data_IF_650814030083
#
_entry.id   IF_650814030083
#
_cell.length_a   1.000
_cell.length_b   1.000
_cell.length_c   1.000
_cell.angle_alpha   90.00
_cell.angle_beta   90.00
_cell.angle_gamma   90.00
#
_symmetry.space_group_name_H-M   'P 1'
#
loop_
_entity.id
_entity.type
_entity.pdbx_description
1 polymer ?
#
# COMPACT_ATOMS: atom_id res chain seq x y z
N UNK A 1 5.04 -16.96 -16.40
CA UNK A 1 4.24 -16.13 -17.25
C UNK A 1 4.71 -15.81 -18.71
N UNK A 2 4.10 -16.36 -20.10
CA UNK A 2 4.38 -15.93 -21.05
C UNK A 2 4.07 -14.32 -21.49
N UNK A 3 4.90 -13.52 -22.01
CA UNK A 3 4.04 -12.65 -22.22
C UNK A 3 3.40 -12.52 -23.51
N UNK A 4 3.52 -13.34 -24.82
CA UNK A 4 2.92 -13.61 -25.86
C UNK A 4 1.56 -14.04 -25.27
N UNK A 5 1.15 -13.97 -23.98
CA UNK A 5 -0.41 -14.70 -23.50
C UNK A 5 -1.19 -13.83 -22.71
N UNK A 6 -0.18 -12.65 -22.71
CA UNK A 6 -1.01 -11.53 -21.93
C UNK A 6 -1.68 -10.69 -22.47
N UNK A 7 -3.11 -10.57 -22.24
CA UNK A 7 -4.33 -9.16 -22.98
C UNK A 7 -3.59 -8.61 -22.77
N UNK A 8 -3.33 -7.88 -22.04
CA UNK A 8 -2.29 -6.79 -21.74
C UNK A 8 -1.01 -6.13 -22.97
N UNK A 9 -1.08 -4.74 -22.97
CA UNK A 9 0.45 -4.27 -24.12
C UNK A 9 0.89 -3.02 -23.44
N UNK A 10 1.93 -2.64 -23.70
CA UNK A 10 2.37 -1.85 -23.44
C UNK A 10 1.73 -0.27 -24.29
N UNK A 11 1.69 0.78 -23.92
CA UNK A 11 1.24 1.49 -24.78
C UNK A 11 2.27 2.87 -24.49
N UNK A 12 1.97 3.54 -25.68
CA UNK A 12 3.50 4.49 -26.27
C UNK A 12 2.93 5.64 -25.21
N UNK A 13 1.33 6.40 -25.65
CA UNK A 13 0.83 7.16 -25.35
C UNK A 13 -0.52 6.81 -24.02
N UNK A 14 -0.32 7.93 -23.32
CA UNK A 14 -1.69 7.92 -22.70
C UNK A 14 -2.77 9.80 -22.66
N UNK A 15 -3.71 9.14 -22.16
CA UNK A 15 -4.75 10.35 -22.25
C UNK A 15 -4.13 11.58 -21.36
N UNK A 16 -4.04 12.60 -22.19
CA UNK A 16 -3.30 14.20 -21.94
C UNK A 16 -3.98 14.84 -20.68
N UNK A 17 -5.22 14.49 -20.29
CA UNK A 17 -5.54 14.62 -19.04
C UNK A 17 -5.23 13.69 -17.70
N UNK A 18 -4.08 12.75 -17.88
CA UNK A 18 -3.47 12.33 -16.83
C UNK A 18 -2.29 12.63 -17.08
N UNK A 19 -1.17 13.58 -15.82
CA UNK A 19 -0.35 14.27 -15.39
C UNK A 19 0.51 13.77 -14.66
N UNK A 20 -0.07 13.13 -13.92
CA UNK A 20 0.23 12.21 -12.67
C UNK A 20 1.39 11.17 -12.93
N UNK A 21 2.85 11.24 -12.60
CA UNK A 21 3.89 10.13 -13.01
C UNK A 21 3.74 8.69 -12.96
N UNK A 22 2.88 8.91 -11.75
CA UNK A 22 2.59 7.49 -11.17
C UNK A 22 1.33 6.82 -12.02
N UNK A 23 0.44 7.12 -12.37
CA UNK A 23 -0.80 7.15 -13.41
C UNK A 23 -0.22 6.63 -14.73
N UNK A 24 0.64 7.78 -14.99
CA UNK A 24 0.80 7.54 -16.76
C UNK A 24 1.99 6.21 -16.64
N UNK A 25 2.96 6.17 -15.93
CA UNK A 25 3.78 4.56 -16.10
C UNK A 25 2.62 3.81 -15.52
N UNK A 26 1.89 3.57 -14.70
CA UNK A 26 0.91 2.04 -14.75
C UNK A 26 0.37 2.19 -15.75
N UNK A 27 -0.72 3.18 -16.59
CA UNK A 27 -1.18 3.05 -17.89
C UNK A 27 -0.39 2.42 -18.55
N UNK A 28 0.62 3.36 -18.97
CA UNK A 28 1.77 2.90 -20.33
C UNK A 28 1.77 1.37 -20.18
N UNK A 29 2.30 0.93 -18.81
CA UNK A 29 2.48 -0.85 -18.62
C UNK A 29 1.91 -1.63 -18.37
N UNK A 30 0.73 -1.11 -18.39
CA UNK A 30 -0.44 -2.39 -18.23
C UNK A 30 -0.99 -2.40 -16.96
N UNK A 31 -0.65 -2.07 -16.28
CA UNK A 31 -0.64 -2.47 -15.00
C UNK A 31 -2.12 -2.13 -14.41
N UNK A 32 -2.78 -1.02 -14.49
CA UNK A 32 -3.61 -0.37 -14.72
C UNK A 32 -4.45 0.15 -15.59
N UNK A 33 -6.03 0.23 -15.62
CA UNK A 33 -6.63 0.72 -16.65
C UNK A 33 -7.88 2.01 -15.83
N UNK A 34 -7.79 3.27 -16.13
CA UNK A 34 -8.70 4.56 -15.40
C UNK A 34 -10.25 4.52 -16.61
N UNK A 35 -10.58 3.79 -15.37
CA UNK A 35 -12.13 3.75 -15.90
C UNK A 35 -13.35 5.55 -15.67
N UNK A 36 -13.15 6.01 -14.77
CA UNK A 36 -13.10 7.44 -14.92
C UNK A 36 -11.88 8.08 -14.03
N UNK A 37 -12.46 9.39 -13.91
CA UNK A 37 -11.26 10.22 -12.72
C UNK A 37 -10.98 9.89 -11.47
N UNK A 38 -10.49 9.21 -10.83
CA UNK A 38 -10.65 8.76 -9.58
C UNK A 38 -10.40 7.37 -9.20
N UNK A 39 -11.02 6.69 -10.51
CA UNK A 39 -11.57 5.28 -10.62
C UNK A 39 -10.61 4.29 -10.99
N UNK A 40 -9.92 3.72 -10.66
CA UNK A 40 -8.89 2.42 -11.65
C UNK A 40 -9.35 0.94 -11.26
N UNK A 41 -9.20 0.09 -12.57
CA UNK A 41 -9.18 -1.06 -12.79
C UNK A 41 -7.71 -1.64 -12.78
N UNK A 42 -7.68 -2.52 -11.96
CA UNK A 42 -5.89 -3.30 -12.11
C UNK A 42 -6.40 -4.46 -12.50
N UNK A 43 -5.20 -4.65 -13.62
CA UNK A 43 -5.05 -4.98 -14.57
C UNK A 43 -3.68 -6.60 -13.97
N UNK A 44 -3.36 -7.52 -14.89
CA UNK A 44 -3.10 -8.69 -14.06
C UNK A 44 -1.52 -8.46 -13.44
N UNK A 45 -0.87 -7.80 -14.40
CA UNK A 45 0.39 -7.03 -13.52
C UNK A 45 0.39 -6.10 -12.10
N UNK A 46 -0.58 -5.39 -12.64
CA UNK A 46 -1.02 -3.71 -11.03
C UNK A 46 -1.89 -5.28 -9.97
N UNK A 47 -2.41 -6.23 -10.21
CA UNK A 47 -3.34 -6.96 -8.95
C UNK A 47 -2.01 -7.49 -8.77
N UNK A 48 -0.95 -8.14 -8.84
CA UNK A 48 0.24 -9.00 -9.06
C UNK A 48 1.15 -7.92 -7.91
N UNK A 49 1.43 -6.83 -8.05
CA UNK A 49 2.01 -6.02 -7.21
C UNK A 49 0.79 -5.56 -6.04
N UNK A 50 -0.02 -5.04 -6.15
CA UNK A 50 -1.19 -4.76 -4.96
C UNK A 50 -1.15 -5.80 -4.31
N UNK A 51 -1.22 -7.31 -4.49
CA UNK A 51 -1.44 -8.93 -3.55
C UNK A 51 -0.27 -9.07 -3.01
N UNK A 52 0.77 -8.33 -3.40
CA UNK A 52 2.14 -8.68 -2.72
C UNK A 52 2.22 -7.13 -1.26
N UNK A 53 1.78 -6.48 -1.56
CA UNK A 53 1.64 -5.31 -0.56
C UNK A 53 0.37 -5.55 0.30
N UNK A 54 -0.76 -6.32 -0.46
CA UNK A 54 -1.36 -6.62 0.68
C UNK A 54 -1.38 -7.64 1.81
N UNK A 55 -0.46 -8.55 1.26
CA UNK A 55 -0.10 -9.59 1.99
C UNK A 55 1.25 -9.53 3.21
N UNK A 56 2.33 -7.86 2.70
CA UNK A 56 2.95 -7.48 3.92
C UNK A 56 1.72 -6.79 4.85
N UNK A 57 1.20 -6.57 4.49
CA UNK A 57 0.44 -5.95 5.43
C UNK A 57 -0.67 -6.87 6.30
N UNK A 58 -1.03 -7.72 5.96
CA UNK A 58 -1.65 -9.03 6.49
C UNK A 58 -0.91 -8.91 7.27
N UNK A 59 0.10 -10.33 6.79
CA UNK A 59 1.25 -10.70 7.67
C UNK A 59 1.47 -10.12 8.89
N UNK A 60 1.59 -8.53 8.85
CA UNK A 60 1.83 -7.63 9.61
C UNK A 60 0.72 -7.26 11.32
N UNK A 61 -0.42 -7.35 10.03
CA UNK A 61 -1.16 -7.26 11.45
C UNK A 61 -1.47 -9.04 12.04
N UNK A 62 -1.75 -10.02 10.92
CA UNK A 62 -1.85 -10.88 12.07
C UNK A 62 -0.83 -11.55 13.17
N UNK A 63 0.64 -10.71 12.64
CA UNK A 63 1.70 -10.88 13.79
C UNK A 63 1.61 -9.75 14.86
N UNK A 64 0.28 -9.41 14.97
CA UNK A 64 -0.22 -8.70 16.46
C UNK A 64 -1.31 -9.06 17.07
N UNK A 65 -1.75 -9.82 16.53
CA UNK A 65 -3.08 -10.92 16.70
C UNK A 65 -4.62 -10.14 16.07
N UNK A 66 -4.28 -9.26 15.07
CA UNK A 66 -5.16 -8.94 14.24
C UNK A 66 -6.29 -9.89 13.72
N UNK A 67 -7.61 -9.95 13.67
CA UNK A 67 -8.84 -10.57 13.56
C UNK A 67 -8.79 -10.70 12.24
N UNK A 68 -9.01 -11.09 10.88
CA UNK A 68 -8.72 -10.22 9.76
C UNK A 68 -10.54 -10.85 9.60
N UNK A 69 -11.41 -9.60 8.91
CA UNK A 69 -12.75 -10.09 8.75
C UNK A 69 -13.28 -9.05 7.13
N UNK A 70 -14.04 -9.43 6.90
CA UNK A 70 -15.00 -8.77 5.95
C UNK A 70 -15.94 -8.07 5.88
N UNK A 71 -15.97 -6.73 5.46
CA UNK A 71 -16.98 -5.75 6.64
C UNK A 71 -17.83 -5.36 5.02
N UNK A 72 -19.08 -5.19 5.09
CA UNK A 72 -19.87 -4.28 3.94
C UNK A 72 -19.65 -3.28 3.41
N UNK A 73 -19.88 -3.25 2.62
CA UNK A 73 -19.54 -1.73 2.11
C UNK A 73 -20.50 -0.84 1.81
N UNK A 74 -22.03 -1.68 2.10
CA UNK A 74 -23.14 -0.85 2.02
C UNK A 74 -23.23 -0.86 3.70
N UNK A 75 -23.67 0.60 4.25
CA UNK A 75 -23.45 0.85 5.80
C UNK A 75 -25.13 1.49 5.93
N UNK A 76 -25.67 0.84 6.80
CA UNK A 76 -27.26 1.52 7.44
C UNK A 76 -26.64 2.85 7.96
N UNK A 77 -27.82 4.14 6.99
CA UNK A 77 -27.56 5.55 7.46
C UNK A 77 -27.85 5.37 9.26
N UNK A 78 -28.57 4.50 9.65
CA UNK A 78 -28.91 4.65 11.05
C UNK A 78 -27.70 4.59 12.07
N UNK A 79 -26.86 4.31 11.58
CA UNK A 79 -25.34 3.83 12.30
C UNK A 79 -24.45 5.16 11.99
N UNK A 80 -24.43 5.74 11.14
CA UNK A 80 -24.15 7.25 10.57
C UNK A 80 -24.64 8.15 11.50
N UNK A 81 -25.72 7.78 11.65
CA UNK A 81 -26.82 9.15 12.15
C UNK A 81 -26.29 9.22 13.83
N UNK A 82 -26.11 8.05 14.64
CA UNK A 82 -25.99 8.15 15.62
C UNK A 82 -24.37 8.36 16.18
N UNK A 83 -23.76 8.23 15.48
CA UNK A 83 -22.55 9.03 15.00
C UNK A 83 -22.45 10.90 14.86
N UNK A 84 -23.34 11.35 14.02
CA UNK A 84 -23.33 12.33 13.79
C UNK A 84 -22.79 12.78 12.59
N UNK A 85 -22.19 11.50 11.84
CA UNK A 85 -21.41 11.60 10.53
C UNK A 85 -21.84 11.80 9.57
N UNK A 86 -23.28 11.00 9.42
CA UNK A 86 -24.22 11.37 8.28
C UNK A 86 -24.56 12.86 7.81
N UNK A 87 -24.04 13.84 8.67
CA UNK A 87 -24.50 15.16 8.31
C UNK A 87 -23.33 15.66 8.26
N UNK A 88 -22.58 15.48 9.16
CA UNK A 88 -20.92 15.88 9.01
C UNK A 88 -19.87 15.91 8.26
N UNK A 89 -20.28 14.44 7.92
CA UNK A 89 -19.07 14.46 6.78
C UNK A 89 -19.44 14.29 5.37
N UNK A 90 -18.70 15.67 4.54
CA UNK A 90 -19.06 16.27 3.32
C UNK A 90 -18.84 15.14 2.10
N UNK A 91 -17.71 14.28 2.30
CA UNK A 91 -17.29 13.30 1.37
C UNK A 91 -17.72 12.08 1.52
N UNK A 92 -19.16 11.83 2.11
CA UNK A 92 -19.88 10.66 1.78
C UNK A 92 -21.02 10.21 0.88
N UNK A 93 -20.63 9.50 0.14
CA UNK A 93 -21.11 9.19 -0.51
C UNK A 93 -22.77 8.47 -0.14
N UNK A 94 -23.95 9.09 -0.01
CA UNK A 94 -25.07 8.31 0.11
C UNK A 94 -26.02 8.23 -1.08
N UNK A 95 -26.34 6.70 -0.78
CA UNK A 95 -27.07 6.23 -2.06
C UNK A 95 -28.33 6.15 -1.43
N UNK A 96 -29.48 6.25 -2.91
CA UNK A 96 -30.81 6.17 -2.04
C UNK A 96 -31.73 4.71 -3.54
N UNK A 97 -31.57 3.60 -2.80
CA UNK A 97 -32.37 2.90 -3.43
C UNK A 97 -33.73 3.01 -4.34
N UNK A 98 -34.17 2.19 -5.35
CA UNK A 98 -35.72 2.40 -5.78
C UNK A 98 -36.47 1.95 -4.97
N UNK A 99 -36.53 1.91 -3.51
CA UNK A 99 -37.28 1.90 -2.51
C UNK A 99 -37.24 3.34 -1.64
N UNK A 100 -36.39 3.75 -1.89
CA UNK A 100 -36.42 5.26 -0.83
C UNK A 100 -35.03 5.27 0.20
N UNK A 101 -34.57 3.37 0.31
CA UNK A 101 -34.01 3.08 1.26
C UNK A 101 -32.48 3.95 1.14
N UNK A 102 -32.11 4.64 2.45
CA UNK A 102 -31.13 5.49 2.22
C UNK A 102 -29.64 4.45 2.68
N UNK A 103 -28.43 4.60 1.97
CA UNK A 103 -27.39 3.94 2.46
C UNK A 103 -26.21 4.57 2.38
N UNK A 104 -24.78 4.74 2.85
CA UNK A 104 -23.68 4.69 2.36
C UNK A 104 -23.15 3.87 1.72
N UNK A 105 -21.98 4.34 0.73
CA UNK A 105 -21.00 3.11 0.43
C UNK A 105 -20.04 3.65 1.28
N UNK A 106 -19.37 2.96 1.95
CA UNK A 106 -18.33 2.79 3.12
C UNK A 106 -17.26 3.53 2.85
N UNK A 107 -16.79 5.19 3.40
CA UNK A 107 -15.57 5.54 3.51
C UNK A 107 -14.34 4.62 4.48
N UNK A 108 -15.11 4.39 5.43
CA UNK A 108 -14.46 3.74 6.93
C UNK A 108 -15.52 3.05 7.50
N UNK A 109 -15.31 2.40 8.92
CA UNK A 109 -15.90 1.17 8.82
C UNK A 109 -16.06 1.25 10.46
N UNK A 110 -15.98 2.45 11.20
CA UNK A 110 -15.67 2.23 12.91
C UNK A 110 -17.21 2.00 13.10
N UNK A 111 -18.47 2.63 12.52
CA UNK A 111 -20.24 2.58 12.47
C UNK A 111 -20.50 1.43 12.22
N UNK A 112 -19.30 0.07 12.05
CA UNK A 112 -19.96 -0.69 11.36
C UNK A 112 -19.39 -2.13 12.66
N UNK A 113 -17.75 -2.06 12.73
CA UNK A 113 -17.36 -2.79 13.92
C UNK A 113 -17.77 -2.98 14.86
N UNK A 114 -18.11 -1.79 15.39
CA UNK A 114 -19.10 -1.03 16.96
C UNK A 114 -19.41 -2.25 17.15
N UNK A 115 -20.94 -1.65 16.63
CA UNK A 115 -21.94 -2.09 16.70
C UNK A 115 -22.03 -3.95 16.26
N UNK A 116 -21.40 -4.54 15.38
CA UNK A 116 -21.04 -5.87 15.01
C UNK A 116 -20.59 -6.14 16.73
N UNK A 117 -19.16 -5.83 17.56
CA UNK A 117 -18.72 -6.44 18.33
C UNK A 117 -19.69 -5.96 20.07
N UNK A 118 -20.49 -5.74 20.09
CA UNK A 118 -21.63 -5.25 21.12
C UNK A 118 -22.40 -6.65 21.11
N UNK A 119 -22.39 -7.32 20.17
CA UNK A 119 -23.55 -8.73 20.32
C UNK A 119 -22.63 -9.50 21.27
N UNK A 120 -21.24 -9.49 21.13
CA UNK A 120 -20.56 -10.56 21.69
C UNK A 120 -19.19 -10.04 22.47
N UNK A 121 -19.03 -9.11 23.33
CA UNK A 121 -18.64 -8.65 24.46
C UNK A 121 -19.76 -7.99 25.56
N UNK A 122 -19.32 -8.20 26.73
CA UNK A 122 -19.72 -7.46 27.71
C UNK A 122 -18.72 -7.74 29.17
N UNK A 123 -18.18 -8.26 29.40
CA UNK A 123 -17.08 -8.84 30.42
C UNK A 123 -15.72 -7.64 29.63
N UNK A 124 -14.83 -7.82 30.92
CA UNK A 124 -13.12 -7.25 30.90
C UNK A 124 -12.70 -8.18 30.05
N UNK A 125 -13.40 -9.34 30.07
CA UNK A 125 -12.57 -10.93 29.89
C UNK A 125 -12.85 -11.12 28.42
N UNK A 126 -13.59 -9.97 27.94
CA UNK A 126 -13.92 -10.47 26.61
C UNK A 126 -12.80 -9.54 25.61
N UNK A 127 -12.01 -8.95 26.26
CA UNK A 127 -10.76 -7.52 25.92
C UNK A 127 -9.31 -8.30 26.79
N UNK A 128 -8.95 -9.43 26.18
CA UNK A 128 -7.42 -9.35 26.24
C UNK A 128 -6.53 -7.86 26.13
N UNK A 129 -5.54 -8.21 27.07
CA UNK A 129 -4.65 -7.17 27.14
C UNK A 129 -3.18 -7.52 25.81
N UNK A 130 -3.14 -8.26 25.68
CA UNK A 130 -1.81 -9.44 25.07
C UNK A 130 -1.88 -10.48 24.18
N UNK A 131 -2.30 -10.50 23.03
CA UNK A 131 -2.20 -9.16 21.84
C UNK A 131 -4.06 -8.51 22.33
N UNK A 132 -4.70 -7.00 22.88
CA UNK A 132 -5.50 -7.07 22.70
C UNK A 132 -6.34 -7.17 21.63
N UNK A 133 -7.57 -7.25 21.85
CA UNK A 133 -9.26 -7.17 20.79
C UNK A 133 -8.74 -6.57 19.71
N UNK A 134 -8.46 -6.80 18.48
CA UNK A 134 -8.15 -6.62 17.13
C UNK A 134 -8.66 -6.72 16.28
N UNK A 135 -9.77 -5.82 15.69
CA UNK A 135 -10.21 -6.09 13.81
C UNK A 135 -9.86 -5.68 12.84
N UNK A 136 -9.55 -5.99 11.51
CA UNK A 136 -8.85 -5.14 10.65
C UNK A 136 -9.35 -6.01 9.35
N UNK A 137 -9.37 -5.55 8.48
CA UNK A 137 -10.14 -5.82 7.11
C UNK A 137 -9.32 -5.12 5.68
N UNK A 138 -9.26 -6.19 4.63
CA UNK A 138 -8.95 -5.25 3.04
C UNK A 138 -9.57 -5.49 2.34
N UNK A 139 -10.27 -3.67 1.84
CA UNK A 139 -11.95 -3.98 1.49
C UNK A 139 -11.72 -2.28 0.85
N UNK A 140 -12.36 -2.42 -0.46
CA UNK A 140 -12.79 -1.00 -0.82
C UNK A 140 -13.18 0.58 -0.27
N UNK A 141 -12.68 1.24 -0.31
CA UNK A 141 -13.54 2.06 0.29
C UNK A 141 -14.03 3.40 -1.07
N UNK A 142 -15.16 3.95 -0.39
CA UNK A 142 -15.33 5.32 -1.24
C UNK A 142 -15.42 6.22 -0.68
N UNK A 143 -14.83 7.66 -1.14
CA UNK A 143 -14.52 8.59 -0.75
C UNK A 143 -15.31 9.68 -2.20
N UNK A 144 -16.46 10.38 -1.36
CA UNK A 144 -17.22 11.75 -2.81
C UNK A 144 -16.10 12.43 -3.12
N UNK A 145 -14.76 12.40 -3.47
CA UNK A 145 -13.66 13.49 -3.87
C UNK A 145 -13.93 14.10 -4.91
N UNK A 146 -14.47 15.71 -4.72
CA UNK A 146 -14.68 16.55 -5.63
C UNK A 146 -14.05 16.70 -6.72
N UNK A 147 -12.45 16.65 -6.79
CA UNK A 147 -11.31 16.76 -7.88
C UNK A 147 -10.73 15.42 -7.17
N UNK A 148 -10.57 14.63 -7.93
CA UNK A 148 -9.91 13.47 -8.26
C UNK A 148 -8.49 13.86 -8.95
N UNK A 149 -7.46 14.08 -8.05
CA UNK A 149 -5.70 14.89 -8.20
C UNK A 149 -4.65 14.15 -8.17
N UNK A 150 -3.74 13.91 -9.17
CA UNK A 150 -2.48 13.31 -8.86
C UNK A 150 -2.25 11.43 -8.71
N UNK A 151 -3.59 11.24 -9.84
CA UNK A 151 -3.70 9.97 -10.17
C UNK A 151 -3.96 8.80 -9.43
N UNK A 152 -3.09 8.17 -8.83
CA UNK A 152 -3.60 6.94 -7.92
C UNK A 152 -3.72 7.38 -6.23
N UNK A 153 -3.25 8.40 -5.76
CA UNK A 153 -2.83 8.98 -5.26
C UNK A 153 -3.90 9.55 -4.34
N UNK A 154 -5.35 10.09 -5.31
CA UNK A 154 -6.03 10.68 -4.58
C UNK A 154 -7.26 10.01 -5.60
N UNK A 155 -8.06 9.36 -5.29
CA UNK A 155 -9.22 8.61 -5.66
C UNK A 155 -10.28 8.34 -5.43
N UNK A 156 -11.62 7.99 -5.53
CA UNK A 156 -12.84 7.67 -5.18
C UNK A 156 -12.97 6.54 -4.58
N UNK A 157 -12.49 5.65 -5.07
CA UNK A 157 -12.61 4.42 -5.12
C UNK A 157 -11.54 3.83 -4.85
N UNK A 158 -11.07 3.24 -3.55
CA UNK A 158 -9.82 2.70 -3.52
C UNK A 158 -9.34 1.69 -1.92
N UNK A 159 -8.38 0.53 -2.53
CA UNK A 159 -8.50 -0.30 -1.10
C UNK A 159 -7.61 0.17 -0.23
N UNK A 160 -8.40 -0.07 0.97
CA UNK A 160 -7.74 0.39 2.38
C UNK A 160 -7.63 -1.25 3.59
N UNK A 161 -6.48 -1.12 3.99
CA UNK A 161 -6.52 -1.90 4.92
C UNK A 161 -7.06 -0.91 6.27
N UNK A 162 -8.24 -0.96 6.92
CA UNK A 162 -8.27 -0.83 8.29
C UNK A 162 -8.65 -1.54 9.66
N UNK A 163 -7.98 -0.80 10.73
CA UNK A 163 -7.53 -2.06 11.63
C UNK A 163 -8.25 -1.09 12.92
N UNK A 164 -8.88 -1.85 14.02
CA UNK A 164 -9.66 -1.31 15.18
C UNK A 164 -9.48 -1.85 16.15
N UNK A 165 -8.96 -1.36 17.43
CA UNK A 165 -8.13 -2.10 18.55
C UNK A 165 -9.63 -1.82 19.20
N UNK A 166 -9.46 -2.57 20.42
CA UNK A 166 -10.63 -2.56 21.57
C UNK A 166 -9.98 -2.71 22.80
N UNK A 167 -9.64 -1.38 23.88
CA UNK A 167 -8.97 -1.99 24.95
C UNK A 167 -9.98 -1.00 26.35
N UNK A 168 -10.10 -1.77 27.60
CA UNK A 168 -10.05 -1.58 28.64
C UNK A 168 -9.55 -0.15 29.66
N UNK A 169 -8.08 -0.35 29.61
CA UNK A 169 -7.88 0.81 29.86
C UNK A 169 -7.11 1.77 28.92
N UNK A 170 -6.56 3.21 29.62
CA UNK A 170 -5.22 3.93 28.86
C UNK A 170 -4.22 3.11 28.58
N UNK A 171 -3.47 2.55 29.89
CA UNK A 171 -2.47 1.84 29.42
C UNK A 171 -2.40 0.98 28.57
N UNK A 172 -3.22 -0.02 28.15
CA UNK A 172 -3.29 -0.99 26.91
C UNK A 172 -3.80 -0.35 25.76
N UNK A 173 -4.40 0.63 25.82
CA UNK A 173 -4.61 0.84 23.91
C UNK A 173 -2.76 2.09 23.53
N UNK A 174 -1.86 2.68 25.10
CA UNK A 174 -1.09 3.20 24.84
C UNK A 174 0.05 1.80 24.28
N UNK A 175 0.20 1.17 24.90
CA UNK A 175 0.90 -0.03 24.86
C UNK A 175 0.91 -0.70 23.38
N UNK A 176 -0.15 -0.83 22.99
CA UNK A 176 -0.36 -1.20 21.61
C UNK A 176 -0.27 -0.12 20.47
N UNK A 177 -0.81 1.08 20.82
CA UNK A 177 -0.71 2.56 19.92
C UNK A 177 0.75 2.64 19.84
N UNK A 178 1.58 2.35 20.38
CA UNK A 178 3.29 2.00 20.15
C UNK A 178 3.55 1.22 19.86
N UNK A 179 3.07 -0.07 19.62
CA UNK A 179 3.33 -1.23 19.54
C UNK A 179 2.83 -0.53 17.19
N UNK A 180 1.70 -0.49 17.05
CA UNK A 180 1.74 -0.47 16.08
C UNK A 180 2.52 1.01 15.32
N UNK A 181 2.92 1.96 15.91
CA UNK A 181 3.71 3.08 15.17
C UNK A 181 5.02 2.29 14.37
N UNK A 182 5.68 0.92 15.38
CA UNK A 182 6.82 -0.07 15.16
C UNK A 182 6.53 -0.57 13.94
N UNK A 183 4.93 -1.25 13.76
CA UNK A 183 4.98 -2.29 12.75
C UNK A 183 4.74 -1.17 11.73
N UNK A 184 3.81 -0.05 11.69
CA UNK A 184 3.49 1.07 10.24
C UNK A 184 5.28 0.95 9.61
N UNK A 185 6.12 1.04 10.39
CA UNK A 185 7.72 1.18 9.93
C UNK A 185 8.00 0.09 9.05
N UNK A 186 8.09 -1.16 9.89
CA UNK A 186 8.35 -2.17 9.31
C UNK A 186 7.50 -2.56 7.78
N UNK A 187 5.97 -2.49 7.66
CA UNK A 187 5.26 -2.19 6.64
C UNK A 187 6.04 -1.35 5.61
N UNK A 188 6.10 -0.59 5.81
CA UNK A 188 6.77 0.63 4.69
C UNK A 188 8.24 0.58 4.32
N UNK A 189 9.10 -0.44 5.43
CA UNK A 189 10.13 -0.75 5.14
C UNK A 189 10.51 -2.41 4.11
N UNK A 190 9.20 -3.18 4.77
CA UNK A 190 9.03 -4.06 3.72
C UNK A 190 8.75 -3.69 1.90
N UNK A 191 7.89 -2.58 1.92
CA UNK A 191 7.45 -2.65 0.75
C UNK A 191 8.24 -2.01 -0.17
N UNK A 192 9.54 -1.33 0.31
CA UNK A 192 10.75 -0.69 -0.47
C UNK A 192 10.70 0.98 -0.33
N UNK A 193 9.89 1.38 1.25
CA UNK A 193 9.73 3.24 0.69
C UNK A 193 10.03 3.86 2.39
N UNK A 194 10.40 2.69 3.10
CA UNK A 194 10.44 2.95 4.59
C UNK A 194 11.90 4.42 4.89
N UNK A 195 12.58 4.22 3.75
CA UNK A 195 13.89 5.09 3.69
C UNK A 195 13.29 6.46 3.21
N UNK A 196 12.26 6.95 2.93
CA UNK A 196 11.81 7.94 2.35
C UNK A 196 10.37 7.93 3.25
N UNK A 197 10.16 7.71 4.37
CA UNK A 197 9.19 7.74 5.11
C UNK A 197 9.21 7.74 6.41
N UNK A 198 8.84 9.08 7.08
CA UNK A 198 8.80 9.46 8.40
C UNK A 198 7.25 9.39 9.19
N UNK A 199 7.44 8.74 10.77
CA UNK A 199 6.50 8.82 11.37
C UNK A 199 6.49 10.60 11.80
N UNK A 200 5.12 11.05 11.39
CA UNK A 200 5.02 12.68 11.03
C UNK A 200 4.03 13.17 12.19
N UNK A 201 3.78 13.92 13.44
CA UNK A 201 2.96 14.08 14.34
C UNK A 201 1.78 15.11 13.39
N UNK A 202 0.73 14.95 13.68
CA UNK A 202 -0.31 15.17 12.81
C UNK A 202 -1.53 15.79 13.72
N UNK A 203 -2.55 16.43 13.28
CA UNK A 203 -4.12 16.78 13.62
C UNK A 203 -4.45 15.31 13.91
N UNK A 204 -5.45 15.34 14.81
CA UNK A 204 -6.42 13.91 14.65
C UNK A 204 -7.51 14.30 14.08
N UNK A 205 -7.41 15.52 13.50
CA UNK A 205 -8.53 15.62 12.36
C UNK A 205 -10.05 15.66 13.37
N UNK A 206 -11.00 14.84 12.74
CA UNK A 206 -12.36 14.96 13.36
C UNK A 206 -12.05 13.99 14.65
N UNK A 207 -11.19 13.00 14.63
CA UNK A 207 -10.76 11.96 15.11
C UNK A 207 -10.26 12.10 16.38
N UNK A 208 -9.21 12.77 17.01
CA UNK A 208 -8.71 13.27 18.03
C UNK A 208 -8.02 14.13 18.02
N UNK A 209 -7.26 14.87 18.98
CA UNK A 209 -6.36 16.62 18.83
C UNK A 209 -5.12 16.02 18.24
N UNK A 210 -4.57 14.69 18.14
CA UNK A 210 -3.75 14.58 17.57
C UNK A 210 -3.54 13.16 16.81
N UNK A 211 -2.69 12.56 16.16
CA UNK A 211 -2.49 11.70 15.25
C UNK A 211 -0.69 11.31 14.94
N UNK A 212 -1.01 10.36 14.26
CA UNK A 212 0.39 9.88 13.91
C UNK A 212 0.32 9.58 12.30
N UNK A 213 0.32 10.32 11.31
CA UNK A 213 0.48 10.19 10.36
C UNK A 213 2.18 9.36 9.48
N UNK A 214 2.56 8.93 8.55
CA UNK A 214 3.34 8.13 7.64
C UNK A 214 3.23 8.99 6.80
N UNK A 215 4.23 9.57 6.30
CA UNK A 215 4.62 10.88 4.92
C UNK A 215 5.44 9.84 4.58
N UNK A 216 5.48 9.81 3.13
CA UNK A 216 6.77 9.54 2.02
C UNK A 216 7.21 10.73 1.71
N UNK A 217 8.13 10.94 1.50
CA UNK A 217 8.73 12.46 1.05
C UNK A 217 8.40 12.23 -0.63
N UNK A 218 7.81 13.56 -1.45
CA UNK A 218 7.55 13.56 -2.62
C UNK A 218 7.02 14.79 -3.35
N UNK A 219 8.08 15.43 -4.26
CA UNK A 219 7.75 16.75 -5.05
C UNK A 219 6.30 16.65 -5.18
N UNK A 220 5.26 15.97 -4.91
CA UNK A 220 4.15 16.03 -6.02
C UNK A 220 3.15 15.77 -4.30
N UNK A 221 3.93 15.48 -3.36
CA UNK A 221 3.12 15.71 -2.21
C UNK A 221 2.00 16.65 -2.03
N UNK A 222 0.80 16.46 -1.55
CA UNK A 222 0.25 17.61 -0.98
C UNK A 222 0.15 18.40 0.52
N UNK A 223 0.92 17.10 1.20
CA UNK A 223 1.30 17.70 2.51
C UNK A 223 2.57 18.48 2.61
N UNK A 224 2.71 19.28 3.39
CA UNK A 224 3.88 19.91 3.89
C UNK A 224 4.25 19.52 5.57
N UNK A 225 5.53 19.05 5.45
CA UNK A 225 6.44 18.21 6.66
C UNK A 225 7.50 18.77 7.30
N UNK A 226 7.59 19.02 8.45
CA UNK A 226 9.21 19.50 9.00
C UNK A 226 9.96 18.37 9.20
N UNK A 227 10.87 17.82 9.25
CA UNK A 227 11.55 16.68 9.09
C UNK A 227 12.63 17.03 10.04
N UNK A 228 12.70 16.54 11.18
CA UNK A 228 14.19 16.52 11.91
C UNK A 228 14.99 15.10 11.29
N UNK A 229 15.77 14.74 10.50
CA UNK A 229 16.75 13.80 10.12
C UNK A 229 17.42 13.23 11.50
N UNK A 230 17.76 14.32 12.82
CA UNK A 230 18.43 13.27 13.38
C UNK A 230 17.67 12.20 14.61
N UNK A 231 16.41 12.64 14.60
CA UNK A 231 15.52 11.73 15.50
C UNK A 231 14.52 10.76 14.67
N UNK A 232 14.44 11.08 12.91
CA UNK A 232 13.61 10.85 12.18
C UNK A 232 12.14 10.59 11.99
N UNK A 233 11.78 12.22 12.81
CA UNK A 233 10.59 12.31 13.33
C UNK A 233 10.42 13.43 12.00
N UNK A 234 9.11 13.68 12.06
CA UNK A 234 7.95 14.78 10.99
C UNK A 234 7.25 15.15 12.09
N UNK A 235 6.63 16.91 11.92
CA UNK A 235 5.84 17.16 12.32
C UNK A 235 5.08 17.81 10.81
N UNK A 236 3.38 17.86 10.95
CA UNK A 236 2.63 18.09 9.69
C UNK A 236 2.96 19.26 9.96
N UNK A 237 3.11 20.71 8.95
CA UNK A 237 2.44 22.30 8.91
C UNK A 237 1.57 22.56 10.05
N UNK A 238 0.24 21.90 9.58
CA UNK A 238 -0.70 22.35 10.91
C UNK A 238 -0.85 22.05 12.15
N UNK A 239 0.30 21.40 12.68
CA UNK A 239 0.65 21.24 14.13
C UNK A 239 1.86 22.13 14.54
N UNK A 240 2.51 22.58 13.47
CA UNK A 240 3.97 22.99 14.18
C UNK A 240 3.93 24.50 14.63
N UNK A 241 4.01 24.48 16.17
CA UNK A 241 3.90 25.71 16.99
C UNK A 241 4.91 25.02 18.00
N UNK A 242 5.32 25.98 19.14
CA UNK A 242 6.17 26.17 19.96
C UNK A 242 5.86 24.93 21.21
N UNK A 243 4.80 25.14 21.56
CA UNK A 243 3.77 23.98 22.62
C UNK A 243 4.43 22.47 22.00
N UNK A 244 3.66 22.29 20.43
CA UNK A 244 4.69 21.11 20.05
C UNK A 244 5.90 20.67 20.00
N UNK A 245 6.27 21.44 19.76
CA UNK A 245 7.87 21.37 19.73
C UNK A 245 8.76 21.56 21.23
N UNK A 246 8.10 22.58 21.98
CA UNK A 246 8.49 21.57 23.61
C UNK A 246 8.12 20.37 23.94
N UNK A 247 7.26 20.18 23.38
CA UNK A 247 6.51 18.54 23.81
C UNK A 247 7.74 17.39 23.78
N UNK A 248 7.81 17.48 22.01
CA UNK A 248 8.49 16.70 21.16
C UNK A 248 9.99 16.83 21.02
N UNK A 249 10.66 17.75 22.27
CA UNK A 249 11.89 18.13 21.98
C UNK A 249 12.84 18.47 20.83
N UNK A 250 11.78 18.77 19.55
CA UNK A 250 12.08 19.71 18.50
C UNK A 250 12.96 20.78 18.37
N UNK A 251 13.43 21.05 18.19
CA UNK A 251 14.11 22.52 17.52
C UNK A 251 13.65 22.79 16.02
N UNK A 252 12.85 23.99 16.14
CA UNK A 252 12.80 24.43 14.90
C UNK A 252 13.91 24.67 13.59
N UNK A 253 15.04 25.23 14.17
CA UNK A 253 16.31 25.63 13.48
C UNK A 253 16.86 24.22 12.82
N UNK A 254 16.88 23.36 13.51
CA UNK A 254 17.03 21.90 12.60
C UNK A 254 15.92 20.90 11.83
N UNK A 255 14.67 21.28 11.50
CA UNK A 255 13.71 20.84 10.72
C UNK A 255 13.66 21.65 9.46
N UNK A 256 13.82 20.52 8.34
CA UNK A 256 13.60 20.80 6.90
C UNK A 256 12.28 20.37 6.72
N UNK A 257 11.96 22.21 5.89
CA UNK A 257 10.46 21.51 5.31
C UNK A 257 10.70 20.51 3.40
N UNK A 258 9.29 19.75 3.92
CA UNK A 258 9.64 18.53 2.94
C UNK A 258 7.71 18.76 2.09
N UNK A 259 7.96 18.35 0.80
CA UNK A 259 6.67 17.81 0.57
C UNK A 259 6.71 16.69 0.87
N UNK A 260 5.42 15.71 0.66
CA UNK A 260 4.78 14.66 1.36
C UNK A 260 3.89 13.79 0.89
N UNK A 261 3.38 12.53 0.90
CA UNK A 261 2.02 11.38 0.68
C UNK A 261 2.37 10.92 2.33
N UNK A 262 0.67 10.91 2.31
CA UNK A 262 0.15 10.60 3.83
C UNK A 262 0.07 8.87 3.11
N UNK A 263 0.65 7.69 3.30
CA UNK A 263 0.46 6.46 3.19
C UNK A 263 -0.01 5.08 4.50
N UNK A 264 0.35 5.99 5.04
CA UNK A 264 -1.05 5.22 6.63
C UNK A 264 -1.17 6.81 7.56
N UNK A 265 -2.54 6.04 8.56
CA UNK A 265 -2.45 7.27 9.64
C UNK A 265 -2.80 6.54 10.86
N UNK A 266 -2.67 6.64 11.86
CA UNK A 266 -3.51 5.91 13.93
C UNK A 266 -3.73 6.62 14.05
N UNK A 267 -4.78 6.36 15.01
CA UNK A 267 -5.51 7.31 15.62
C UNK A 267 -6.09 6.91 16.95
N UNK A 268 -5.61 7.46 17.86
CA UNK A 268 -6.62 8.16 19.36
C UNK A 268 -8.04 7.83 19.49
N UNK A 269 -8.85 7.01 19.07
CA UNK A 269 -10.35 7.34 19.29
C UNK A 269 -10.88 7.50 20.49
N UNK A 270 -9.93 7.17 21.63
CA UNK A 270 -10.85 7.05 22.65
C UNK A 270 -12.56 6.93 23.23
N UNK A 271 -13.45 7.10 23.25
CA UNK A 271 -14.50 6.75 23.30
C UNK A 271 -16.15 7.08 22.29
N UNK A 272 -14.95 8.01 21.19
CA UNK A 272 -15.48 8.31 20.25
C UNK A 272 -16.94 7.79 19.25
N UNK A 273 -16.66 6.61 19.57
CA UNK A 273 -17.69 5.56 18.49
C UNK A 273 -17.99 4.49 19.87
N UNK A 274 -17.17 3.91 20.49
CA UNK A 274 -17.82 3.23 21.55
C UNK A 274 -18.92 4.12 22.45
N UNK A 275 -18.68 5.14 22.95
CA UNK A 275 -20.42 6.02 23.28
C UNK A 275 -21.28 5.91 22.61
N UNK A 276 -21.66 6.28 21.52
CA UNK A 276 -22.87 6.39 20.38
C UNK A 276 -23.11 5.13 20.33
N UNK A 277 -22.66 4.10 20.34
CA UNK A 277 -23.34 2.82 20.54
C UNK A 277 -23.47 1.83 21.88
N UNK A 278 -22.91 2.35 23.01
CA UNK A 278 -22.95 2.14 24.36
C UNK A 278 -22.17 0.69 24.17
N UNK A 279 -21.26 0.47 23.55
CA UNK A 279 -20.29 -0.40 23.60
C UNK A 279 -19.60 -0.38 24.98
N UNK A 280 -19.53 -1.33 25.86
CA UNK A 280 -19.00 -1.17 27.20
C UNK A 280 -18.68 -2.82 28.19
N UNK A 281 -17.83 -2.64 28.78
CA UNK A 281 -17.85 -4.44 29.05
C UNK A 281 -17.91 -3.63 31.27
N UNK A 282 -18.29 -4.74 31.72
CA UNK A 282 -17.96 -4.87 32.94
C UNK A 282 -16.88 -5.30 33.64
N UNK A 283 -16.23 -4.84 34.40
CA UNK A 283 -15.12 -5.07 35.09
C UNK A 283 -14.98 -5.82 36.40
N UNK A 284 -13.85 -6.39 37.05
CA UNK A 284 -13.61 -7.08 38.13
C UNK A 284 -14.79 -6.96 39.45
N UNK A 285 -14.61 -5.65 39.39
CA UNK A 285 -15.62 -5.13 40.21
C UNK A 285 -16.98 -4.82 40.33
N UNK A 286 -17.44 -4.93 38.62
CA UNK A 286 -18.93 -4.62 38.87
C UNK A 286 -19.40 -3.72 38.44
N UNK A 287 -18.16 -2.70 37.96
CA UNK A 287 -18.66 -1.06 37.58
C UNK A 287 -18.80 -1.11 35.61
N UNK A 288 -19.38 -0.38 35.18
CA UNK A 288 -19.56 -1.05 34.00
C UNK A 288 -18.71 0.40 33.18
N UNK A 289 -17.91 0.15 32.48
CA UNK A 289 -16.86 1.00 31.39
C UNK A 289 -17.03 0.99 30.00
N UNK A 290 -17.01 2.52 29.16
CA UNK A 290 -17.06 1.99 27.34
C UNK A 290 -15.80 2.26 27.50
N UNK A 291 -15.78 1.35 26.48
CA UNK A 291 -14.68 0.78 25.31
C UNK A 291 -13.67 1.88 25.06
N UNK A 292 -11.93 2.03 25.10
CA UNK A 292 -11.32 2.61 24.61
C UNK A 292 -11.06 2.17 23.31
N UNK A 293 -11.10 2.84 22.11
CA UNK A 293 -10.79 2.73 21.07
C UNK A 293 -9.43 3.33 20.31
N UNK A 294 -8.63 2.32 19.24
CA UNK A 294 -7.82 3.03 18.05
C UNK A 294 -8.64 2.68 16.90
N UNK A 295 -7.87 3.35 15.95
CA UNK A 295 -7.92 2.96 14.63
C UNK A 295 -6.74 3.07 13.85
N UNK A 296 -6.89 2.27 12.72
CA UNK A 296 -5.00 2.21 12.03
C UNK A 296 -4.89 1.85 10.72
N UNK A 297 -5.76 2.71 9.45
CA UNK A 297 -5.20 3.04 8.09
C UNK A 297 -4.28 2.77 7.48
N UNK A 298 -4.51 2.44 6.04
CA UNK A 298 -3.27 2.05 5.27
C UNK A 298 -4.24 1.82 3.64
N UNK A 299 -3.58 3.25 3.24
CA UNK A 299 -4.10 2.72 1.69
C UNK A 299 -3.59 1.97 0.24
N UNK A 300 -3.90 0.98 0.32
CA UNK A 300 -2.99 0.14 -0.63
C UNK A 300 -3.33 0.67 -2.24
N UNK A 301 -3.91 1.17 -2.41
CA UNK A 301 -4.02 1.67 -3.42
C UNK A 301 -3.09 3.03 -3.95
N UNK A 302 -2.84 3.95 -2.75
CA UNK A 302 -1.96 5.07 -2.33
C UNK A 302 -0.86 4.57 -2.49
N UNK A 303 -0.77 3.43 -1.79
CA UNK A 303 0.66 2.98 -1.18
C UNK A 303 1.54 2.28 -2.48
N UNK A 304 0.57 1.57 -3.51
CA UNK A 304 0.98 1.28 -4.88
C UNK A 304 1.40 2.96 -5.56
N UNK A 305 1.16 3.83 -5.86
CA UNK A 305 1.13 4.94 -6.34
C UNK A 305 2.18 5.65 -6.18
N UNK A 306 2.33 5.69 -4.89
CA UNK A 306 3.39 6.40 -3.82
C UNK A 306 4.85 5.51 -4.46
N UNK A 307 5.20 4.17 -4.45
CA UNK A 307 5.89 3.41 -4.66
C UNK A 307 6.21 3.87 -6.49
N UNK A 308 5.92 3.97 -7.21
CA UNK A 308 5.34 4.46 -8.31
C UNK A 308 6.58 5.91 -8.59
N UNK A 309 5.79 6.96 -7.72
CA UNK A 309 5.81 7.95 -8.04
C UNK A 309 7.44 8.26 -7.38
N UNK A 310 8.00 8.03 -6.20
CA UNK A 310 9.41 8.09 -5.97
C UNK A 310 10.44 6.66 -6.69
N UNK A 311 9.99 5.58 -6.76
CA UNK A 311 10.71 4.68 -7.57
C UNK A 311 10.45 4.61 -9.33
N UNK A 312 10.65 5.68 -9.99
CA UNK A 312 10.70 5.57 -11.42
C UNK A 312 12.00 6.23 -11.83
N UNK A 313 12.44 6.22 -13.25
CA UNK A 313 13.13 7.19 -13.60
C UNK A 313 12.32 7.22 -15.33
N UNK A 314 13.15 7.73 -16.01
CA UNK A 314 13.05 8.26 -17.39
C UNK A 314 12.21 7.18 -18.37
N UNK A 315 12.68 5.91 -18.00
CA UNK A 315 12.41 4.89 -18.54
C UNK A 315 11.35 4.03 -18.33
N UNK A 316 11.19 4.41 -17.09
CA UNK A 316 9.63 3.58 -16.30
C UNK A 316 9.88 3.38 -14.56
N UNK A 317 8.95 2.40 -14.12
CA UNK A 317 9.11 2.10 -13.15
C UNK A 317 10.40 1.12 -12.65
N UNK A 318 10.73 1.26 -10.97
CA UNK A 318 11.24 0.76 -10.77
C UNK A 318 11.24 -0.17 -9.14
N UNK A 319 10.68 -1.01 -9.30
CA UNK A 319 10.09 -1.83 -8.00
C UNK A 319 10.91 -2.66 -7.58
N UNK A 320 10.46 -2.26 -5.68
CA UNK A 320 11.17 -3.25 -5.48
C UNK A 320 10.93 -4.39 -5.01
N UNK A 321 12.09 -5.26 -4.85
CA UNK A 321 12.04 -6.82 -5.21
C UNK A 321 10.64 -7.44 -4.34
N UNK A 322 10.49 -6.92 -3.07
CA UNK A 322 9.06 -7.63 -1.91
C UNK A 322 8.15 -7.49 -2.87
N UNK A 323 7.74 -6.39 -3.55
CA UNK A 323 6.62 -6.16 -4.44
C UNK A 323 6.47 -6.17 -6.08
N UNK A 324 7.74 -6.52 -5.97
CA UNK A 324 7.34 -6.45 -7.68
C UNK A 324 6.70 -7.92 -8.54
N UNK A 325 5.84 -7.53 -9.68
CA UNK A 325 4.93 -8.36 -10.21
C UNK A 325 6.05 -9.71 -10.44
N UNK A 326 6.72 -9.88 -10.74
CA UNK A 326 7.72 -10.71 -11.20
C UNK A 326 8.96 -10.63 -10.38
N UNK A 327 9.97 -11.69 -10.04
CA UNK A 327 11.25 -11.53 -9.87
C UNK A 327 12.43 -11.39 -11.03
N UNK A 328 12.23 -11.89 -12.34
CA UNK A 328 13.07 -11.84 -13.29
C UNK A 328 11.61 -11.63 -14.63
N UNK A 329 12.31 -10.76 -15.78
CA UNK A 329 11.79 -10.84 -16.89
C UNK A 329 13.17 -11.19 -18.23
N UNK A 330 12.41 -12.41 -18.17
CA UNK A 330 13.35 -13.15 -19.24
C UNK A 330 13.23 -12.52 -20.78
N UNK A 331 13.88 -12.10 -21.13
CA UNK A 331 14.06 -11.59 -23.19
C UNK A 331 14.56 -12.91 -23.98
N UNK A 332 13.71 -13.32 -24.81
CA UNK A 332 14.19 -14.17 -26.10
C UNK A 332 15.00 -12.91 -27.32
N UNK A 333 15.79 -13.19 -27.71
CA UNK A 333 16.42 -12.02 -28.47
C UNK A 333 17.12 -12.83 -29.94
N UNK A 334 16.41 -12.27 -30.70
CA UNK A 334 16.14 -13.56 -32.28
C UNK A 334 15.24 -14.65 -32.35
N UNK A 335 15.38 -14.84 -33.53
CA UNK A 335 14.54 -16.05 -34.49
C UNK A 335 15.72 -17.56 -34.64
N UNK A 336 16.84 -17.39 -34.08
CA UNK A 336 17.41 -18.66 -33.96
C UNK A 336 16.76 -19.76 -32.81
N UNK A 337 16.66 -21.04 -34.06
CA UNK A 337 15.89 -21.97 -33.01
C UNK A 337 16.44 -22.56 -31.87
N UNK A 338 18.39 -22.40 -31.54
CA UNK A 338 18.77 -22.98 -30.27
C UNK A 338 18.52 -21.91 -29.35
N UNK A 339 18.65 -20.38 -29.85
CA UNK A 339 18.48 -19.29 -28.97
C UNK A 339 16.95 -19.87 -28.36
N UNK A 340 15.72 -20.16 -28.97
CA UNK A 340 14.53 -20.52 -28.39
C UNK A 340 14.90 -21.59 -27.20
N UNK A 341 15.13 -22.22 -27.99
CA UNK A 341 15.20 -23.67 -26.84
C UNK A 341 15.43 -23.60 -25.61
N UNK A 342 16.68 -22.81 -26.06
CA UNK A 342 18.06 -22.39 -24.57
C UNK A 342 17.04 -21.31 -23.46
N UNK A 343 16.34 -20.43 -23.90
CA UNK A 343 15.15 -19.60 -23.37
C UNK A 343 14.48 -20.50 -22.81
N UNK A 344 13.64 -21.22 -23.76
CA UNK A 344 12.76 -22.73 -22.66
C UNK A 344 13.31 -23.38 -22.02
N UNK A 345 14.42 -23.85 -22.09
CA UNK A 345 14.80 -24.57 -20.77
C UNK A 345 15.44 -23.37 -19.49
N UNK A 346 15.57 -22.39 -19.84
CA UNK A 346 16.07 -21.63 -18.69
C UNK A 346 14.37 -21.11 -17.98
N UNK A 347 13.81 -21.06 -18.71
CA UNK A 347 12.13 -20.28 -18.15
C UNK A 347 11.73 -21.73 -17.39
N UNK A 348 11.90 -22.66 -17.91
CA UNK A 348 11.36 -24.05 -17.13
C UNK A 348 12.27 -24.41 -15.97
N UNK A 349 13.58 -23.97 -15.85
CA UNK A 349 14.13 -24.67 -14.75
C UNK A 349 14.07 -23.26 -13.73
N UNK A 350 13.89 -22.11 -14.26
CA UNK A 350 13.68 -21.31 -12.82
C UNK A 350 12.51 -21.06 -12.29
N UNK A 351 11.39 -21.75 -13.67
CA UNK A 351 10.09 -21.22 -12.66
C UNK A 351 10.08 -23.06 -11.83
N UNK A 352 10.77 -24.22 -12.00
CA UNK A 352 10.65 -24.87 -11.46
C UNK A 352 11.52 -25.14 -9.64
N UNK A 353 12.05 -23.99 -9.91
CA UNK A 353 12.81 -23.25 -8.83
C UNK A 353 12.19 -22.30 -8.12
N UNK A 354 11.14 -21.93 -8.18
CA UNK A 354 10.29 -21.62 -7.63
C UNK A 354 9.98 -19.98 -7.89
N UNK A 355 11.13 -19.50 -8.65
CA UNK A 355 11.64 -18.20 -9.24
C UNK A 355 10.16 -17.46 -9.88
N UNK A 356 9.71 -16.62 -9.41
CA UNK A 356 8.74 -15.69 -10.53
C UNK A 356 8.98 -15.31 -12.33
N UNK A 357 8.75 -15.85 -13.11
CA UNK A 357 9.42 -15.16 -14.41
C UNK A 357 8.44 -15.09 -14.83
N UNK A 358 8.84 -13.78 -15.49
CA UNK A 358 8.04 -12.88 -17.12
C UNK A 358 9.03 -13.62 -18.23
N UNK A 359 8.15 -13.97 -19.11
CA UNK A 359 9.00 -13.97 -20.01
C UNK A 359 8.48 -13.21 -21.30
N UNK A 360 9.32 -12.99 -21.77
CA UNK A 360 9.10 -12.46 -23.41
C UNK A 360 9.57 -12.87 -24.60
N UNK A 361 8.72 -14.06 -24.65
CA UNK A 361 8.12 -15.21 -25.63
C UNK A 361 8.09 -13.92 -27.50
N UNK A 362 7.64 -13.05 -26.90
CA UNK A 362 7.01 -12.75 -28.57
C UNK A 362 7.90 -13.02 -29.60
N UNK A 363 7.33 -13.06 -30.96
CA UNK A 363 8.42 -13.09 -32.13
C UNK A 363 7.78 -11.43 -32.83
N UNK A 364 8.62 -12.02 -33.66
CA UNK A 364 8.65 -10.68 -34.53
C UNK A 364 8.22 -8.74 -33.87
N UNK A 365 9.08 -9.44 -33.01
CA UNK A 365 9.15 -8.14 -32.00
C UNK A 365 10.84 -7.29 -31.87
N UNK A 366 11.08 -6.43 -32.10
CA UNK A 366 12.58 -6.00 -32.09
C UNK A 366 13.32 -6.23 -30.68
N UNK A 367 14.72 -6.51 -30.56
CA UNK A 367 15.03 -6.17 -29.15
C UNK A 367 15.43 -4.80 -28.83
N UNK A 368 15.00 -3.35 -29.06
CA UNK A 368 15.06 -2.38 -28.59
C UNK A 368 13.49 -2.32 -27.98
N UNK A 369 12.37 -2.47 -28.46
CA UNK A 369 11.13 -2.97 -27.86
C UNK A 369 11.01 -3.46 -26.89
N UNK A 370 11.64 -4.73 -26.97
CA UNK A 370 11.54 -6.00 -25.71
C UNK A 370 12.74 -5.12 -24.83
N UNK A 371 13.34 -4.22 -24.52
CA UNK A 371 14.21 -3.85 -23.79
C UNK A 371 13.16 -2.57 -23.14
N UNK A 372 13.01 -1.98 -23.82
CA UNK A 372 11.81 -0.23 -23.89
C UNK A 372 10.70 -0.86 -22.65
N UNK A 373 9.71 -2.30 -23.10
CA UNK A 373 8.80 -2.97 -22.45
C UNK A 373 9.45 -3.24 -20.94
N UNK A 374 10.95 -3.91 -20.88
CA UNK A 374 11.71 -4.30 -20.29
C UNK A 374 11.68 -3.54 -18.86
N UNK A 375 12.27 -2.18 -19.15
CA UNK A 375 12.61 -0.77 -18.47
C UNK A 375 11.25 -0.04 -18.08
N UNK A 376 10.20 -0.55 -18.93
CA UNK A 376 8.68 0.36 -18.62
C UNK A 376 8.01 -0.67 -17.04
N UNK A 377 8.04 -1.71 -17.60
CA UNK A 377 7.66 -2.88 -16.78
C UNK A 377 8.12 -3.15 -14.91
N UNK A 378 9.63 -2.02 -15.57
CA UNK A 378 10.54 -2.15 -13.88
C UNK A 378 10.70 -3.23 -12.80
N UNK A 379 10.83 -4.48 -13.63
CA UNK A 379 11.10 -5.92 -13.22
C UNK A 379 12.15 -5.63 -12.95
N UNK A 380 12.70 -6.47 -11.29
CA UNK A 380 13.56 -6.09 -11.00
C UNK A 380 15.11 -6.68 -11.42
N UNK A 381 15.26 -7.91 -12.22
CA UNK A 381 16.22 -8.56 -12.96
C UNK A 381 15.75 -8.97 -14.33
N UNK A 382 16.52 -8.15 -15.24
CA UNK A 382 16.36 -8.18 -16.49
C UNK A 382 17.26 -9.58 -16.82
N UNK A 383 16.80 -10.82 -17.58
CA UNK A 383 17.80 -11.65 -18.10
C UNK A 383 17.69 -12.00 -19.57
N UNK A 384 18.82 -12.35 -20.29
CA UNK A 384 18.74 -12.14 -21.95
C UNK A 384 19.16 -13.43 -21.90
N UNK A 385 18.29 -13.84 -22.85
CA UNK A 385 19.05 -14.76 -24.00
C UNK A 385 19.21 -14.27 -25.57
N UNK A 386 20.40 -14.79 -25.98
CA UNK A 386 20.85 -14.40 -26.97
C UNK A 386 21.93 -15.20 -27.57
N UNK A 387 21.78 -14.85 -29.01
CA UNK A 387 23.19 -15.97 -29.72
C UNK A 387 24.54 -15.47 -28.75
N UNK A 388 25.33 -14.32 -28.92
CA UNK A 388 26.21 -14.16 -28.40
C UNK A 388 26.22 -14.31 -26.37
N UNK A 389 25.43 -14.43 -25.63
CA UNK A 389 25.06 -14.55 -24.26
C UNK A 389 25.55 -16.41 -24.22
N UNK A 390 24.76 -17.09 -25.03
CA UNK A 390 24.93 -18.74 -25.57
C UNK A 390 26.87 -18.41 -25.74
N UNK A 391 26.82 -17.94 -26.80
CA UNK A 391 29.01 -18.00 -26.97
C UNK A 391 29.56 -17.51 -25.75
N UNK A 392 28.87 -17.20 -24.83
CA UNK A 392 29.49 -16.17 -23.45
C UNK A 392 29.37 -17.22 -22.60
N UNK A 393 28.46 -18.08 -22.75
CA UNK A 393 28.58 -19.49 -21.79
C UNK A 393 27.16 -19.49 -21.16
N UNK A 394 26.38 -18.70 -20.80
CA UNK A 394 24.96 -18.22 -19.88
C UNK A 394 24.58 -17.41 -20.29
N UNK A 395 23.93 -16.41 -19.73
CA UNK A 395 22.57 -15.31 -20.09
C UNK A 395 23.27 -13.67 -19.43
N UNK A 396 22.96 -13.02 -20.29
CA UNK A 396 23.16 -11.77 -19.80
C UNK A 396 22.41 -11.17 -18.39
N UNK A 397 22.54 -10.67 -17.69
CA UNK A 397 22.08 -10.13 -16.46
C UNK A 397 22.05 -8.62 -16.15
N UNK A 398 20.83 -8.09 -16.16
CA UNK A 398 20.88 -6.44 -15.68
C UNK A 398 19.97 -6.52 -14.71
N UNK A 399 20.53 -5.70 -13.80
CA UNK A 399 19.48 -4.89 -12.53
C UNK A 399 18.41 -4.40 -13.03
N UNK A 400 17.52 -3.33 -12.62
CA UNK A 400 16.38 -2.46 -13.64
C UNK A 400 17.21 -0.81 -13.22
N UNK A 401 18.18 -1.01 -11.96
CA UNK A 401 18.80 0.73 -12.03
C UNK A 401 20.13 0.20 -12.14
N UNK A 402 20.36 -0.81 -12.80
CA UNK A 402 22.48 -0.60 -13.36
C UNK A 402 22.06 -0.34 -15.03
N UNK A 403 23.24 0.12 -15.21
CA UNK A 403 23.24 0.93 -16.92
C UNK A 403 24.21 -0.95 -17.21
N UNK A 404 25.32 -1.50 -16.73
CA UNK A 404 25.50 -2.26 -17.55
C UNK A 404 25.16 -3.48 -17.19
N UNK A 405 24.89 -4.89 -17.89
CA UNK A 405 24.61 -6.08 -17.49
C UNK A 405 26.08 -7.00 -17.65
N UNK A 406 26.09 -7.89 -17.49
CA UNK A 406 27.00 -9.04 -17.39
C UNK A 406 26.72 -10.68 -17.38
N UNK A 407 27.07 -11.31 -18.58
CA UNK A 407 26.96 -12.48 -18.55
C UNK A 407 27.12 -13.53 -17.45
N UNK A 408 26.49 -14.65 -17.26
CA UNK A 408 26.41 -15.19 -15.99
C UNK A 408 26.56 -16.69 -16.03
N UNK A 409 26.16 -17.73 -15.60
CA UNK A 409 25.72 -18.89 -15.57
C UNK A 409 24.88 -19.32 -15.49
N UNK A 410 23.95 -20.37 -15.50
CA UNK A 410 22.61 -20.89 -15.13
C UNK A 410 22.58 -20.68 -13.63
N UNK A 411 23.78 -21.57 -13.46
CA UNK A 411 24.14 -21.86 -12.18
C UNK A 411 24.29 -20.67 -11.57
N UNK A 412 25.08 -19.84 -11.17
CA UNK A 412 25.12 -18.26 -11.25
C UNK A 412 23.95 -17.44 -10.85
N UNK A 413 22.90 -17.50 -12.24
CA UNK A 413 21.85 -16.78 -11.95
C UNK A 413 20.91 -17.07 -11.09
N UNK A 414 20.92 -19.24 -10.40
CA UNK A 414 19.71 -19.35 -9.73
C UNK A 414 20.58 -19.13 -8.51
N UNK A 415 22.06 -19.10 -8.09
CA UNK A 415 22.42 -18.56 -6.60
C UNK A 415 21.97 -16.88 -6.14
N UNK A 416 21.84 -15.98 -7.06
CA UNK A 416 21.61 -14.69 -7.62
C UNK A 416 20.33 -14.72 -6.89
N UNK A 417 19.23 -15.28 -7.37
CA UNK A 417 17.70 -15.63 -7.12
C UNK A 417 17.76 -15.96 -5.58
N UNK A 418 18.47 -17.15 -5.25
CA UNK A 418 17.94 -17.76 -3.66
C UNK A 418 17.98 -16.50 -2.78
N UNK A 419 19.49 -15.80 -3.25
CA UNK A 419 20.48 -15.44 -1.61
C UNK A 419 18.78 -14.29 -1.53
N UNK A 420 18.56 -13.45 -2.34
CA UNK A 420 17.20 -12.19 -2.92
C UNK A 420 15.98 -13.32 -2.18
N UNK A 421 16.17 -14.31 -1.36
CA UNK A 421 14.60 -15.13 -1.35
C UNK A 421 15.21 -15.01 0.27
N UNK A 422 16.25 -15.04 0.61
CA UNK A 422 16.66 -14.94 2.58
C UNK A 422 16.65 -13.95 3.17
N UNK A 423 16.29 -12.61 2.78
CA UNK A 423 16.38 -11.27 3.57
C UNK A 423 14.88 -10.58 3.19
#
# INVERSE_FOLDING_TARGET
MRQSKFFTKTRKEVSADEVSRNAELLIRAGFVHKEMAGVYSYLPLGLRVLRKIENIIREEMDNVGGQEVLLSSFQPKENWEKTGRWESMDDLYKVVDSSGREVALGPTHEEIVVPILKNYVSSHKDFPSNPPLSIYQIQNKFRMELRAKSGMLRGREFLMKDMYSFHTSKKDFEEFYTKMQGVYKTIFSRVGIGHLTYMTFASGGTFSKYSHEFQTISSVGEDTIYVDEASNLALNKEVLNDEVLSQLNLKKEKLVEQKSIEVGNIFDLKTKYSKPFDLSFTDSEGEKHIVLMGCYGIGLSRLLGTVVEVLSDDKGIIWPESIAPYAIHLLLLGEDENVKKEAEKIYETLKKSGIEVLFDDRGGVTAGEKFADSDLFGIPLRVVVSVRSIKEGGVEIKKRNEEKGKVVSLDDLLKICSKNSTN
#
